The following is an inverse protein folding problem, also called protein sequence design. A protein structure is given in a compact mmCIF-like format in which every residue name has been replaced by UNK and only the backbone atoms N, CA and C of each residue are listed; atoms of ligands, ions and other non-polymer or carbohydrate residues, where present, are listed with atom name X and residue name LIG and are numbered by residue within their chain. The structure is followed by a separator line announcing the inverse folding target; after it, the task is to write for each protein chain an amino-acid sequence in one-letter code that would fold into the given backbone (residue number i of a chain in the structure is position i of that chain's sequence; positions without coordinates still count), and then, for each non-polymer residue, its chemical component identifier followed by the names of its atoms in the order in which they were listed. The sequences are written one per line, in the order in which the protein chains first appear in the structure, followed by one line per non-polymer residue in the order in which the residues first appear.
data_IF_503423178856
#
_entry.id   IF_503423178856
#
_cell.length_a   1.000
_cell.length_b   1.000
_cell.length_c   1.000
_cell.angle_alpha   90.00
_cell.angle_beta   90.00
_cell.angle_gamma   90.00
#
_symmetry.space_group_name_H-M   'P 1'
#
loop_
_entity.id
_entity.type
_entity.pdbx_description
1 polymer ?
#
# COMPACT_ATOMS: atom_id res chain seq x y z
N UNK A 1 15.80 59.36 -3.69
CA UNK A 1 14.26 58.53 -4.06
C UNK A 1 14.63 57.53 -4.86
N UNK A 2 14.65 56.24 -3.91
CA UNK A 2 14.78 55.32 -4.28
C UNK A 2 13.65 54.44 -5.08
N UNK A 3 13.49 54.07 -6.29
CA UNK A 3 12.78 54.27 -7.66
C UNK A 3 12.14 52.46 -7.15
N UNK A 4 10.76 52.92 -6.67
CA UNK A 4 9.83 51.98 -5.89
C UNK A 4 10.00 50.69 -7.55
N UNK A 5 10.07 50.80 -8.54
CA UNK A 5 10.57 49.48 -9.51
C UNK A 5 11.16 48.61 -9.54
N UNK A 6 12.41 48.99 -8.37
CA UNK A 6 13.69 47.90 -7.91
C UNK A 6 13.35 46.86 -6.98
N UNK A 7 12.02 47.55 -6.58
CA UNK A 7 11.59 46.42 -5.43
C UNK A 7 10.55 45.22 -5.19
N UNK A 8 9.79 45.52 -6.85
CA UNK A 8 8.77 44.88 -7.31
C UNK A 8 9.71 43.47 -8.36
N UNK A 9 11.04 43.79 -8.28
CA UNK A 9 11.66 42.60 -8.66
C UNK A 9 12.56 41.77 -8.00
N UNK A 10 12.49 42.13 -6.59
CA UNK A 10 13.29 41.02 -5.78
C UNK A 10 11.84 40.52 -4.92
N UNK A 11 10.62 40.54 -5.22
CA UNK A 11 9.93 39.51 -4.76
C UNK A 11 9.25 38.17 -5.10
N UNK A 12 9.51 38.44 -6.51
CA UNK A 12 9.48 37.08 -7.30
C UNK A 12 10.20 36.06 -7.09
N UNK A 13 11.27 35.56 -6.51
CA UNK A 13 12.15 34.61 -5.96
C UNK A 13 11.65 33.93 -4.75
N UNK A 14 10.78 34.36 -4.38
CA UNK A 14 10.54 33.45 -3.21
C UNK A 14 9.56 32.05 -3.65
N UNK A 15 10.70 31.15 -4.23
CA UNK A 15 10.79 29.92 -3.47
C UNK A 15 9.90 29.33 -3.80
N UNK A 16 8.78 28.74 -5.18
CA UNK A 16 8.17 27.35 -5.48
C UNK A 16 9.11 26.36 -4.49
N UNK A 17 10.03 26.58 -3.47
CA UNK A 17 9.89 25.04 -2.42
C UNK A 17 8.53 24.19 -2.58
N UNK A 18 7.84 23.48 -3.53
CA UNK A 18 7.48 22.88 -3.64
C UNK A 18 7.95 21.59 -3.72
N UNK A 19 7.60 20.95 -2.17
CA UNK A 19 8.17 19.57 -1.69
C UNK A 19 7.56 18.76 -2.08
N UNK A 20 8.13 18.72 -3.03
CA UNK A 20 8.12 17.28 -4.27
C UNK A 20 8.76 16.01 -3.51
N UNK A 21 8.12 15.41 -2.48
CA UNK A 21 7.95 14.49 -1.71
C UNK A 21 8.80 13.73 -2.53
N UNK A 22 10.26 13.46 -2.85
CA UNK A 22 10.78 12.45 -3.47
C UNK A 22 10.32 11.20 -3.01
N UNK A 23 9.24 10.49 -4.32
CA UNK A 23 8.80 9.24 -4.40
C UNK A 23 9.61 8.06 -3.81
N UNK A 24 9.89 7.13 -3.17
CA UNK A 24 10.35 5.96 -3.16
C UNK A 24 11.04 5.48 -4.03
N UNK A 25 11.81 5.48 -5.27
CA UNK A 25 12.00 4.15 -5.70
C UNK A 25 11.83 2.89 -5.45
N UNK A 26 10.89 2.11 -6.43
CA UNK A 26 10.87 0.28 -6.06
C UNK A 26 11.33 -0.26 -6.59
N UNK A 27 12.58 -1.00 -6.91
CA UNK A 27 13.27 -1.95 -7.78
C UNK A 27 12.55 -3.35 -7.89
N UNK A 28 12.34 -3.54 -9.25
CA UNK A 28 11.87 -4.95 -9.26
C UNK A 28 12.59 -6.26 -8.92
N UNK A 29 12.88 -6.73 -7.37
CA UNK A 29 13.48 -7.70 -6.90
C UNK A 29 12.70 -8.58 -6.32
N UNK A 30 12.60 -9.60 -6.73
CA UNK A 30 11.38 -10.98 -6.28
C UNK A 30 11.94 -10.72 -4.42
N UNK A 31 10.99 -10.64 -3.67
CA UNK A 31 10.97 -10.85 -2.19
C UNK A 31 11.65 -9.79 -1.80
N UNK A 32 12.48 -8.85 -2.31
CA UNK A 32 12.83 -7.45 -1.50
C UNK A 32 11.48 -6.60 -0.80
N UNK A 33 11.77 -7.12 0.49
CA UNK A 33 10.83 -6.15 1.01
C UNK A 33 10.92 -4.52 1.39
N UNK A 34 10.21 -3.73 1.21
CA UNK A 34 10.00 -1.56 1.38
C UNK A 34 9.13 -1.98 2.24
N UNK A 35 9.39 -1.05 3.68
CA UNK A 35 8.34 -0.82 4.68
C UNK A 35 7.85 0.10 4.26
N UNK A 36 6.53 0.03 4.68
CA UNK A 36 5.62 1.40 4.10
C UNK A 36 5.93 2.50 5.34
N UNK A 37 6.39 3.81 4.68
CA UNK A 37 6.99 4.43 5.55
C UNK A 37 6.19 6.00 4.83
N UNK A 38 5.84 7.08 5.45
CA UNK A 38 5.42 8.34 4.77
C UNK A 38 5.56 8.78 3.02
N UNK A 39 6.60 8.26 3.18
CA UNK A 39 7.38 8.42 1.78
C UNK A 39 6.43 7.87 0.38
N UNK A 40 5.89 6.85 1.29
CA UNK A 40 5.47 5.78 0.13
C UNK A 40 3.49 6.39 -0.57
N UNK A 41 3.22 6.91 -1.38
CA UNK A 41 2.27 8.36 -1.27
C UNK A 41 1.00 7.52 -0.77
N UNK A 42 0.28 8.70 -0.13
CA UNK A 42 -1.01 8.62 0.92
C UNK A 42 -1.71 7.48 0.15
N UNK A 43 -1.75 7.41 -1.37
CA UNK A 43 -3.16 6.38 -1.89
C UNK A 43 -1.95 5.38 -2.69
N UNK A 44 -2.91 4.39 -2.11
CA UNK A 44 -2.46 3.10 -2.62
C UNK A 44 -3.71 2.20 -3.13
N UNK A 45 -3.47 1.22 -4.42
CA UNK A 45 -4.92 0.61 -4.50
C UNK A 45 -4.26 -1.10 -4.35
N UNK A 46 -5.35 -1.65 -3.06
CA UNK A 46 -5.45 -3.32 -3.09
C UNK A 46 -5.63 -3.83 -4.34
N UNK A 47 -4.73 -4.56 -4.17
CA UNK A 47 -4.14 -5.28 -6.08
C UNK A 47 -5.37 -7.06 -5.06
N UNK A 48 -4.79 -7.32 -3.82
CA UNK A 48 -5.59 -9.08 -3.63
C UNK A 48 -5.25 -9.07 -1.70
N UNK A 49 -5.79 -9.62 -1.36
CA UNK A 49 -6.09 -10.20 -0.12
C UNK A 49 -5.79 -11.93 -0.25
N UNK A 50 -4.20 -11.83 0.10
CA UNK A 50 -4.33 -13.54 0.18
C UNK A 50 -3.88 -14.03 1.57
N UNK A 51 -4.49 -15.69 1.56
CA UNK A 51 -4.60 -16.24 3.07
C UNK A 51 -3.57 -17.41 2.77
N UNK A 52 -3.08 -18.17 3.97
CA UNK A 52 -3.02 -19.60 3.24
C UNK A 52 -4.34 -20.32 3.38
N UNK A 53 -4.56 -21.49 2.29
CA UNK A 53 -5.04 -22.25 2.98
C UNK A 53 -4.97 -23.61 4.10
N UNK A 54 -6.05 -23.64 4.73
CA UNK A 54 -6.19 -24.44 6.09
C UNK A 54 -5.04 -25.86 5.30
N UNK A 55 -4.29 -26.51 5.88
CA UNK A 55 -2.99 -28.25 5.87
C UNK A 55 -4.39 -29.01 5.14
N UNK A 56 -5.58 -29.07 5.82
CA UNK A 56 -6.09 -30.42 5.17
C UNK A 56 -6.90 -29.76 4.29
N UNK A 57 -7.15 -28.72 3.56
CA UNK A 57 -7.72 -28.31 2.50
C UNK A 57 -6.72 -27.94 1.73
N UNK A 58 -5.12 -28.15 1.53
CA UNK A 58 -4.28 -27.54 0.41
C UNK A 58 -4.53 -29.17 -0.25
N UNK A 59 -4.68 -28.50 -1.57
CA UNK A 59 -4.91 -29.74 -2.85
C UNK A 59 -3.44 -29.48 -3.66
N UNK A 60 -2.58 -30.07 -3.10
CA UNK A 60 -0.83 -30.32 -3.72
C UNK A 60 -0.12 -29.13 -3.70
N UNK A 61 0.69 -29.02 -4.51
CA UNK A 61 2.00 -28.01 -4.39
C UNK A 61 1.56 -26.72 -5.05
N UNK A 62 1.04 -25.33 -3.85
CA UNK A 62 0.89 -24.52 -3.90
C UNK A 62 1.74 -23.33 -3.70
N UNK A 63 1.97 -21.95 -4.12
CA UNK A 63 2.74 -21.29 -3.31
C UNK A 63 1.69 -21.32 -1.80
N UNK A 64 2.72 -20.59 -0.99
CA UNK A 64 1.78 -19.69 0.26
C UNK A 64 1.58 -18.53 -0.42
N UNK A 65 0.51 -18.01 0.88
CA UNK A 65 0.25 -16.81 0.66
C UNK A 65 1.37 -15.59 0.37
N UNK A 66 2.74 -15.65 1.51
CA UNK A 66 3.92 -14.82 0.75
C UNK A 66 4.52 -15.06 -0.23
N UNK A 67 4.91 -16.06 -0.57
CA UNK A 67 5.09 -16.56 -2.03
C UNK A 67 4.44 -15.85 -3.06
N UNK A 68 3.03 -15.89 -3.23
CA UNK A 68 2.03 -15.17 -3.90
C UNK A 68 1.91 -13.99 -3.86
N UNK A 69 1.95 -13.38 -3.03
CA UNK A 69 2.02 -11.96 -2.82
C UNK A 69 3.20 -11.66 -3.46
N UNK A 70 4.93 -12.35 -2.88
CA UNK A 70 5.99 -11.37 -3.41
C UNK A 70 5.86 -11.97 -4.97
N UNK A 71 5.65 -12.67 -5.46
CA UNK A 71 5.61 -13.35 -6.83
C UNK A 71 4.41 -12.06 -8.01
N UNK A 72 3.42 -11.56 -7.17
CA UNK A 72 2.59 -10.75 -7.89
C UNK A 72 3.06 -8.86 -7.78
N UNK A 73 3.82 -8.68 -6.56
CA UNK A 73 4.18 -7.82 -6.28
C UNK A 73 5.38 -7.67 -7.47
N UNK A 74 6.57 -8.68 -7.45
CA UNK A 74 7.64 -8.52 -8.48
C UNK A 74 7.01 -8.43 -9.44
N UNK A 75 5.91 -9.07 -10.31
CA UNK A 75 5.09 -8.70 -11.96
C UNK A 75 4.95 -7.49 -11.67
N UNK A 76 4.12 -6.60 -10.84
CA UNK A 76 3.82 -5.46 -10.78
C UNK A 76 4.83 -4.39 -10.78
N UNK A 77 6.03 -4.57 -10.08
CA UNK A 77 7.13 -4.06 -9.97
C UNK A 77 8.21 -3.91 -11.82
N UNK A 78 8.01 -4.82 -12.26
CA UNK A 78 8.36 -5.01 -13.84
C UNK A 78 7.70 -4.34 -14.72
N UNK A 79 6.51 -3.84 -14.32
CA UNK A 79 5.77 -2.96 -15.45
C UNK A 79 5.59 -1.70 -14.41
N UNK A 80 6.39 -1.14 -14.26
CA UNK A 80 6.53 0.30 -13.54
C UNK A 80 5.98 0.24 -12.52
N UNK A 81 4.85 -0.52 -12.12
CA UNK A 81 3.92 -0.15 -11.02
C UNK A 81 4.44 -0.40 -9.39
N UNK A 82 5.08 0.36 -8.44
CA UNK A 82 5.66 0.83 -7.13
C UNK A 82 4.69 -0.48 -6.76
N UNK A 83 4.75 -1.50 -5.76
CA UNK A 83 4.01 -2.69 -4.96
C UNK A 83 4.82 -2.78 -3.59
N UNK A 84 3.64 -3.23 -3.14
CA UNK A 84 4.12 -4.04 -1.64
C UNK A 84 3.62 -4.83 -1.00
N UNK A 85 3.78 -5.50 -0.09
CA UNK A 85 2.87 -6.96 0.92
C UNK A 85 2.90 -6.10 2.02
N UNK A 86 1.80 -5.80 2.60
CA UNK A 86 1.04 -5.96 3.57
C UNK A 86 0.22 -6.93 4.37
N UNK A 87 1.02 -7.52 5.36
CA UNK A 87 0.69 -8.36 6.73
C UNK A 87 -0.60 -7.57 7.66
N UNK A 88 -1.56 -8.46 7.95
CA UNK A 88 -2.65 -8.38 8.63
C UNK A 88 -3.13 -9.13 9.54
N UNK A 89 -3.08 -9.09 10.90
CA UNK A 89 -3.03 -9.88 11.90
C UNK A 89 -4.70 -10.71 11.99
N UNK A 90 -4.83 -11.43 12.48
CA UNK A 90 -5.83 -12.11 12.41
C UNK A 90 -6.72 -11.84 14.19
N UNK A 91 -7.97 -11.41 13.66
CA UNK A 91 -8.81 -10.34 15.13
C UNK A 91 -10.00 -11.21 15.07
N UNK A 92 -9.50 -11.88 16.66
CA UNK A 92 -10.99 -12.37 17.16
C UNK A 92 -11.38 -11.57 18.23
N UNK A 93 -12.76 -11.55 18.54
CA UNK A 93 -13.80 -10.39 19.16
C UNK A 93 -14.65 -11.53 19.83
N UNK A 94 -14.92 -11.03 21.06
CA UNK A 94 -16.02 -11.97 21.71
C UNK A 94 -17.69 -11.05 21.92
N UNK A 95 -18.86 -11.26 21.96
CA UNK A 95 -19.86 -10.96 22.02
C UNK A 95 -20.07 -11.47 23.63
N UNK A 96 -20.77 -10.48 24.24
CA UNK A 96 -21.25 -11.09 25.38
C UNK A 96 -22.52 -11.03 25.25
N UNK A 97 -22.88 -12.12 26.07
CA UNK A 97 -24.67 -12.54 26.14
C UNK A 97 -24.93 -12.29 27.55
N UNK A 98 -26.03 -12.11 27.53
CA UNK A 98 -27.29 -11.45 28.65
C UNK A 98 -26.79 -12.71 30.02
N UNK A 99 -26.51 -13.72 29.01
CA UNK A 99 -27.28 -15.13 30.11
C UNK A 99 -25.52 -15.09 30.82
N UNK A 100 -25.47 -15.66 31.85
CA UNK A 100 -23.95 -15.77 32.60
C UNK A 100 -23.53 -16.95 32.14
N UNK A 101 -21.89 -16.29 32.22
CA UNK A 101 -21.03 -17.32 31.31
C UNK A 101 -21.29 -18.20 30.16
N UNK A 102 -22.07 -17.02 29.20
CA UNK A 102 -21.92 -17.30 27.75
C UNK A 102 -21.65 -15.93 27.12
N UNK A 103 -20.63 -16.30 26.53
CA UNK A 103 -19.77 -15.20 26.03
C UNK A 103 -19.51 -16.24 24.25
N UNK A 104 -19.52 -16.10 23.32
CA UNK A 104 -19.18 -16.29 21.76
C UNK A 104 -17.99 -15.71 21.36
N UNK A 105 -16.65 -16.17 21.25
CA UNK A 105 -16.23 -15.78 19.72
C UNK A 105 -15.98 -15.93 18.34
N UNK A 106 -15.76 -14.89 17.96
CA UNK A 106 -15.94 -14.94 16.51
C UNK A 106 -14.33 -14.14 15.60
N UNK A 107 -14.54 -14.96 14.74
CA UNK A 107 -12.82 -14.18 14.22
C UNK A 107 -13.93 -13.03 13.41
N UNK A 108 -13.43 -11.57 13.89
CA UNK A 108 -13.77 -10.55 13.00
C UNK A 108 -13.09 -9.99 11.81
N UNK A 109 -11.47 -10.30 11.69
CA UNK A 109 -10.85 -10.17 10.25
C UNK A 109 -9.85 -11.59 10.79
N UNK A 110 -9.58 -11.87 9.69
CA UNK A 110 -8.72 -13.14 8.74
C UNK A 110 -7.29 -12.35 9.02
N UNK A 111 -6.15 -13.35 9.52
CA UNK A 111 -4.94 -12.67 9.15
C UNK A 111 -4.68 -13.23 7.61
N UNK A 112 -4.40 -12.20 6.56
CA UNK A 112 -4.28 -11.78 5.47
C UNK A 112 -2.72 -11.34 5.32
N UNK A 113 -1.93 -11.47 3.98
CA UNK A 113 -1.15 -10.60 3.14
C UNK A 113 -1.67 -10.01 2.15
N UNK A 114 -1.86 -8.74 2.50
CA UNK A 114 -2.45 -7.79 1.10
C UNK A 114 -1.25 -7.36 0.16
N UNK A 115 -1.53 -7.51 -1.10
CA UNK A 115 -0.60 -6.27 -2.21
C UNK A 115 -1.48 -4.96 -2.28
N UNK A 116 -0.43 -4.25 -1.97
CA UNK A 116 -0.69 -2.73 -2.40
C UNK A 116 -0.11 -2.32 -3.50
N UNK A 117 -0.03 -1.44 -4.73
CA UNK A 117 0.23 -1.02 -5.65
C UNK A 117 -0.04 0.34 -5.56
N UNK A 118 0.90 1.03 -5.72
CA UNK A 118 1.04 2.37 -6.18
C UNK A 118 2.54 3.08 -5.03
N UNK A 119 1.85 4.45 -5.46
CA UNK A 119 2.34 5.54 -3.87
C UNK A 119 2.09 6.81 -4.83
N UNK A 120 0.99 6.77 -5.05
CA UNK A 120 -0.09 8.11 -5.86
C UNK A 120 -0.26 8.86 -4.69
N UNK A 121 -0.17 10.26 -5.48
CA UNK A 121 -0.09 11.72 -4.43
C UNK A 121 -2.15 11.50 -4.26
N UNK A 122 -2.37 11.36 -5.34
CA UNK A 122 -4.20 11.31 -5.30
C UNK A 122 -5.04 10.25 -5.46
N UNK A 123 -5.77 9.95 -5.73
CA UNK A 123 -6.72 8.78 -6.38
C UNK A 123 -7.05 9.53 -7.26
N UNK A 124 -6.99 10.38 -8.18
CA UNK A 124 -7.19 11.02 -9.21
C UNK A 124 -5.85 11.49 -10.30
N UNK A 125 -4.89 10.89 -9.52
CA UNK A 125 -3.84 10.87 -10.67
C UNK A 125 -3.21 10.01 -11.66
N UNK A 126 -3.32 10.55 -12.41
CA UNK A 126 -2.77 10.01 -13.93
C UNK A 126 -2.15 8.37 -13.79
N UNK A 127 -1.09 8.35 -13.14
CA UNK A 127 -0.27 6.84 -12.71
C UNK A 127 -1.57 5.60 -12.09
N UNK A 128 -1.95 6.53 -11.20
CA UNK A 128 -3.01 5.74 -10.37
C UNK A 128 -4.34 5.03 -11.63
N UNK A 129 -4.80 5.99 -12.54
CA UNK A 129 -5.88 5.66 -13.31
C UNK A 129 -4.69 4.40 -14.51
N UNK A 130 -3.45 4.62 -14.76
CA UNK A 130 -2.68 3.40 -15.82
C UNK A 130 -2.66 2.33 -15.24
N UNK A 131 -2.49 2.49 -13.84
CA UNK A 131 -2.46 1.04 -12.65
C UNK A 131 -3.55 0.75 -12.76
N UNK A 132 -4.98 1.61 -12.23
CA UNK A 132 -5.31 0.74 -12.25
C UNK A 132 -6.65 -0.13 -13.73
N UNK A 133 -6.01 0.66 -14.57
CA UNK A 133 -6.78 -0.42 -15.80
C UNK A 133 -6.00 -1.85 -16.06
N UNK A 134 -4.75 -1.68 -15.53
CA UNK A 134 -3.47 -2.28 -15.31
C UNK A 134 -4.19 -3.90 -15.11
N UNK A 135 -4.56 -3.55 -13.53
CA UNK A 135 -4.58 -4.62 -12.92
C UNK A 135 -6.23 -5.14 -13.14
#
# INVERSE_FOLDING_TARGET
MISFRNLLLLGTALVLCSCTATQAEVEAIKGKKYPLTAKHGPWMIMVASLRNVDEDWRKGDGLSAEEAADQLVYELRRTGIPAYTWSMDEKVEQISSPQPNSSRRYVAQHGSISVLAGNFPSNNDADAKRALEYI
#
